data_IF_753014974837
#
_entry.id   IF_753014974837
#
_cell.length_a   1.000
_cell.length_b   1.000
_cell.length_c   1.000
_cell.angle_alpha   90.00
_cell.angle_beta   90.00
_cell.angle_gamma   90.00
#
_symmetry.space_group_name_H-M   'P 1'
#
loop_
_entity.id
_entity.type
_entity.pdbx_description
1 polymer ?
#
# COMPACT_ATOMS: atom_id res chain seq x y z
N UNK A 1 13.80 0.58 33.27
CA UNK A 1 13.42 -0.91 33.22
C UNK A 1 13.79 -1.65 32.57
N UNK A 2 14.24 -2.51 33.48
CA UNK A 2 15.09 -3.93 32.66
C UNK A 2 14.96 -4.79 31.42
N UNK A 3 15.24 -5.05 30.53
CA UNK A 3 14.65 -5.33 29.33
C UNK A 3 14.55 -7.23 29.60
N UNK A 4 15.73 -7.21 30.56
CA UNK A 4 16.37 -8.97 30.55
C UNK A 4 15.14 -9.99 31.20
N UNK A 5 13.71 -9.37 31.84
CA UNK A 5 13.01 -9.98 32.83
C UNK A 5 11.93 -10.53 31.60
N UNK A 6 11.57 -10.14 30.69
CA UNK A 6 10.91 -9.78 29.30
C UNK A 6 11.04 -11.27 28.68
N UNK A 7 11.83 -12.21 28.67
CA UNK A 7 12.17 -12.69 27.82
C UNK A 7 12.59 -14.01 28.22
N UNK A 8 12.84 -15.06 27.64
CA UNK A 8 12.80 -17.05 28.24
C UNK A 8 13.82 -17.42 27.45
N UNK A 9 15.08 -17.35 26.75
CA UNK A 9 16.22 -18.32 26.65
C UNK A 9 15.44 -19.60 26.17
N UNK A 10 15.34 -19.66 24.94
CA UNK A 10 14.84 -21.12 23.90
C UNK A 10 15.60 -21.45 23.44
N UNK A 11 15.83 -22.84 22.74
CA UNK A 11 16.67 -23.30 21.76
C UNK A 11 15.43 -23.33 20.31
N UNK A 12 16.20 -22.97 19.20
CA UNK A 12 15.14 -22.95 18.17
C UNK A 12 15.95 -24.29 17.20
N UNK A 13 14.76 -25.07 16.88
CA UNK A 13 15.81 -26.50 15.84
C UNK A 13 15.10 -25.79 14.07
N UNK A 14 15.93 -25.79 13.06
CA UNK A 14 15.41 -25.76 12.26
C UNK A 14 15.24 -27.01 11.03
N UNK A 15 14.82 -26.89 10.12
CA UNK A 15 13.79 -28.69 9.33
C UNK A 15 15.15 -29.42 9.41
N UNK A 16 16.42 -29.22 9.68
CA UNK A 16 18.18 -29.83 9.39
C UNK A 16 18.24 -30.67 10.56
N UNK A 17 17.77 -29.83 11.70
CA UNK A 17 17.92 -30.52 13.19
C UNK A 17 19.04 -29.86 14.06
N UNK A 18 19.60 -28.63 13.22
CA UNK A 18 20.38 -27.68 13.84
C UNK A 18 19.52 -26.34 14.74
N UNK A 19 20.53 -26.63 15.57
CA UNK A 19 19.84 -25.84 17.21
C UNK A 19 20.58 -24.46 17.13
N UNK A 20 19.65 -23.67 17.61
CA UNK A 20 20.62 -21.76 17.53
C UNK A 20 19.55 -21.41 18.90
N UNK A 21 20.67 -20.82 19.73
CA UNK A 21 19.78 -20.00 20.87
C UNK A 21 19.40 -18.95 20.49
N UNK A 22 18.17 -18.53 21.10
CA UNK A 22 17.51 -17.50 20.82
C UNK A 22 16.41 -17.30 22.28
N UNK A 23 15.72 -15.73 21.82
CA UNK A 23 15.21 -15.55 22.96
C UNK A 23 13.62 -15.42 22.58
N UNK A 24 12.61 -15.76 23.29
CA UNK A 24 11.17 -15.76 23.11
C UNK A 24 10.52 -14.98 24.29
N UNK A 25 9.55 -14.06 24.12
CA UNK A 25 9.08 -13.37 25.01
C UNK A 25 8.00 -14.13 25.67
N UNK A 26 8.09 -14.07 27.45
CA UNK A 26 6.80 -14.37 28.22
C UNK A 26 5.68 -14.40 27.81
N UNK A 27 4.78 -15.27 28.58
CA UNK A 27 3.54 -14.89 28.19
C UNK A 27 2.56 -13.71 28.86
N UNK A 28 3.45 -13.38 29.73
CA UNK A 28 3.35 -12.08 30.44
C UNK A 28 3.75 -10.57 30.44
N UNK A 29 4.66 -10.72 29.29
CA UNK A 29 4.97 -10.02 28.10
C UNK A 29 4.30 -9.74 27.06
N UNK A 30 3.69 -10.88 26.60
CA UNK A 30 2.46 -10.94 25.19
C UNK A 30 1.47 -9.78 26.08
N UNK A 31 0.81 -10.62 27.30
CA UNK A 31 -0.25 -9.82 28.35
C UNK A 31 0.02 -8.56 28.27
N UNK A 32 0.63 -8.44 28.71
CA UNK A 32 1.41 -6.55 28.91
C UNK A 32 1.39 -5.72 27.82
N UNK A 33 2.13 -6.26 26.43
CA UNK A 33 1.85 -5.66 25.15
C UNK A 33 0.97 -5.84 24.83
N UNK A 34 -0.24 -6.61 24.75
CA UNK A 34 -1.26 -6.78 24.05
C UNK A 34 -2.59 -5.68 24.69
N UNK A 35 -2.28 -5.24 26.26
CA UNK A 35 -3.01 -4.29 26.89
C UNK A 35 -2.82 -3.23 26.60
N UNK A 36 -1.45 -2.74 26.70
CA UNK A 36 -0.58 -1.63 26.84
C UNK A 36 -0.21 -0.85 25.14
N UNK A 37 -0.06 -1.92 24.45
CA UNK A 37 0.51 -1.10 23.50
C UNK A 37 -1.13 -1.48 22.37
N UNK A 38 -1.04 -2.53 22.29
CA UNK A 38 -2.70 -3.26 21.01
C UNK A 38 -4.35 -2.69 21.72
N UNK A 39 -4.27 -2.72 22.89
CA UNK A 39 -6.02 -2.33 23.47
C UNK A 39 -5.58 -1.00 23.94
N UNK A 40 -4.69 -0.10 24.58
CA UNK A 40 -4.46 0.97 24.66
C UNK A 40 -3.96 1.79 23.77
N UNK A 41 -3.03 1.93 23.63
CA UNK A 41 -2.02 2.99 22.25
C UNK A 41 -3.23 2.73 21.25
N UNK A 42 -3.26 1.16 20.43
CA UNK A 42 -3.97 1.63 19.21
C UNK A 42 -5.44 1.68 19.10
N UNK A 43 -6.09 1.09 20.08
CA UNK A 43 -7.09 0.94 19.93
C UNK A 43 -7.50 2.39 20.74
N UNK A 44 -7.83 2.32 21.77
CA UNK A 44 -8.07 3.28 22.91
C UNK A 44 -7.61 4.64 22.69
N UNK A 45 -6.59 4.47 22.49
CA UNK A 45 -6.49 6.05 21.89
C UNK A 45 -7.16 6.68 20.71
N UNK A 46 -7.17 5.78 19.56
CA UNK A 46 -8.06 6.10 18.38
C UNK A 46 -9.29 6.23 18.73
N UNK A 47 -10.01 5.67 19.66
CA UNK A 47 -11.90 5.63 20.19
C UNK A 47 -11.57 6.90 20.71
N UNK A 48 -10.71 7.22 21.95
CA UNK A 48 -10.79 8.92 22.49
C UNK A 48 -10.63 10.02 21.64
N UNK A 49 -9.95 9.83 20.32
CA UNK A 49 -9.47 11.08 19.35
C UNK A 49 -10.76 10.61 18.98
N UNK A 50 -11.79 10.06 18.67
CA UNK A 50 -12.93 10.45 18.11
C UNK A 50 -14.45 11.21 18.76
N UNK A 51 -14.03 10.98 20.37
CA UNK A 51 -14.81 11.01 21.14
C UNK A 51 -14.32 12.20 22.68
N UNK A 52 -13.51 12.31 22.96
CA UNK A 52 -12.92 13.51 23.82
C UNK A 52 -11.97 13.97 22.88
N UNK A 53 -11.15 14.24 22.50
CA UNK A 53 -10.34 15.07 21.70
C UNK A 53 -8.75 14.41 21.05
N UNK A 54 -8.26 15.54 20.04
CA UNK A 54 -7.08 14.73 19.63
C UNK A 54 -6.04 15.94 20.18
N UNK A 55 -4.98 15.86 20.59
CA UNK A 55 -3.72 16.22 20.84
C UNK A 55 -3.21 17.24 19.32
N UNK A 56 -2.73 16.20 18.28
CA UNK A 56 -2.51 16.74 17.02
C UNK A 56 -2.52 15.42 16.02
N UNK A 57 -2.36 15.70 14.45
CA UNK A 57 -2.45 14.84 13.84
C UNK A 57 -0.95 13.48 13.46
N UNK A 58 0.17 14.07 13.90
CA UNK A 58 1.65 13.61 14.23
C UNK A 58 1.02 12.24 14.77
N UNK A 59 2.26 11.30 14.13
CA UNK A 59 2.32 9.50 14.51
C UNK A 59 2.88 9.88 15.66
N UNK A 60 2.66 9.49 16.78
CA UNK A 60 3.81 9.63 18.00
C UNK A 60 3.81 7.62 18.04
N UNK A 61 4.89 7.46 18.97
CA UNK A 61 5.15 6.07 19.33
C UNK A 61 4.94 6.01 21.13
N UNK A 62 4.54 6.95 21.66
CA UNK A 62 3.78 7.53 23.05
C UNK A 62 4.76 8.21 23.96
N UNK A 63 5.20 9.39 23.12
CA UNK A 63 5.74 10.75 23.72
C UNK A 63 4.74 11.37 23.88
N UNK A 64 5.11 12.25 24.90
CA UNK A 64 3.67 13.38 25.45
C UNK A 64 3.78 14.24 24.33
N UNK A 65 4.13 14.40 23.40
CA UNK A 65 3.63 15.79 22.48
C UNK A 65 2.99 15.35 21.29
N UNK A 66 3.23 14.19 20.62
CA UNK A 66 2.40 13.72 19.94
C UNK A 66 1.50 12.43 19.55
N UNK A 67 0.52 13.14 19.22
CA UNK A 67 -0.86 12.23 18.47
C UNK A 67 -1.32 11.72 19.99
N UNK A 68 -1.45 12.40 21.25
CA UNK A 68 -2.38 11.73 22.12
C UNK A 68 -3.90 11.88 22.11
N UNK A 69 -4.86 11.41 23.26
CA UNK A 69 -5.90 12.40 23.41
C UNK A 69 -6.03 12.99 24.14
N UNK A 70 -7.14 14.20 24.23
CA UNK A 70 -6.79 15.01 24.67
C UNK A 70 -8.37 15.05 25.28
N UNK A 71 -8.95 15.76 26.66
CA UNK A 71 -10.25 16.58 27.16
C UNK A 71 -10.84 17.90 26.61
N UNK A 72 -9.53 18.70 26.64
CA UNK A 72 -9.43 20.21 26.26
C UNK A 72 -9.73 20.88 27.73
N UNK A 73 -10.20 19.97 28.66
CA UNK A 73 -10.24 20.61 30.20
C UNK A 73 -8.34 20.89 30.78
N UNK A 74 -7.63 21.90 30.54
CA UNK A 74 -6.30 21.86 30.58
C UNK A 74 -6.05 21.52 32.19
N UNK A 75 -6.19 21.63 33.38
CA UNK A 75 -6.08 20.73 34.66
C UNK A 75 -6.12 19.24 34.06
N UNK A 76 -7.03 18.56 33.44
CA UNK A 76 -6.99 17.37 32.94
C UNK A 76 -5.48 16.47 32.09
N UNK A 77 -5.61 17.69 31.19
CA UNK A 77 -4.45 17.54 29.94
C UNK A 77 -2.90 17.54 30.33
N UNK A 78 -3.00 18.93 31.62
CA UNK A 78 -1.56 18.89 31.72
C UNK A 78 -1.02 18.32 32.55
N UNK A 79 -1.74 17.50 33.71
CA UNK A 79 -1.69 15.46 34.55
C UNK A 79 -1.43 15.14 33.64
N UNK A 80 -2.04 14.67 32.66
CA UNK A 80 -1.34 13.47 31.86
C UNK A 80 -0.51 13.70 30.92
N UNK A 81 -0.10 14.70 30.38
CA UNK A 81 0.69 15.15 29.00
C UNK A 81 1.56 16.41 29.80
N UNK A 82 1.43 16.71 30.53
CA UNK A 82 2.04 18.22 31.41
C UNK A 82 1.79 19.51 30.76
N UNK A 83 2.17 20.69 30.95
CA UNK A 83 1.83 21.81 30.35
C UNK A 83 1.25 21.85 28.18
N UNK A 84 0.31 22.01 28.06
CA UNK A 84 0.24 21.54 26.71
C UNK A 84 0.34 23.05 26.30
N UNK A 85 0.62 24.03 26.74
CA UNK A 85 0.87 25.84 26.25
C UNK A 85 2.53 25.78 26.09
N UNK A 86 3.41 25.33 26.56
CA UNK A 86 4.59 24.81 26.08
C UNK A 86 5.11 24.13 25.39
N UNK A 87 3.93 23.20 24.68
CA UNK A 87 4.24 23.00 23.08
C UNK A 87 4.65 23.53 21.95
N UNK A 88 5.34 23.84 21.48
CA UNK A 88 6.12 24.45 19.71
C UNK A 88 4.42 25.00 19.07
N UNK A 89 4.66 26.30 18.30
CA UNK A 89 3.79 26.77 18.19
C UNK A 89 2.89 25.89 16.76
N UNK A 90 4.20 25.32 15.89
CA UNK A 90 3.94 24.14 15.02
C UNK A 90 2.94 22.89 15.34
N UNK A 91 2.85 22.77 17.21
CA UNK A 91 2.34 21.76 17.80
C UNK A 91 1.05 21.93 17.86
N UNK A 92 1.00 23.78 18.66
CA UNK A 92 -0.51 24.07 18.92
C UNK A 92 -1.60 24.66 17.80
N UNK A 93 -0.96 24.86 16.79
CA UNK A 93 -1.71 25.02 15.79
C UNK A 93 -2.03 23.86 14.67
N UNK A 94 -1.74 23.23 15.05
CA UNK A 94 -1.60 21.99 14.04
C UNK A 94 -3.18 21.34 13.77
N UNK A 95 -3.59 21.59 12.87
CA UNK A 95 -5.10 21.30 12.48
C UNK A 95 -5.83 19.56 12.66
N UNK A 96 -4.86 18.73 13.35
CA UNK A 96 -5.34 18.02 13.72
C UNK A 96 -5.57 17.94 15.18
N UNK A 97 -5.46 19.28 15.71
CA UNK A 97 -5.60 19.42 17.09
C UNK A 97 -6.82 19.64 17.38
N UNK A 98 -8.30 18.70 17.66
CA UNK A 98 -9.48 18.50 18.13
C UNK A 98 -9.82 18.74 19.51
N UNK A 99 -10.61 19.68 20.23
CA UNK A 99 -11.18 19.34 21.42
C UNK A 99 -12.74 19.36 21.48
N UNK A 100 -13.04 18.31 22.22
CA UNK A 100 -14.01 17.55 22.00
C UNK A 100 -15.28 17.85 23.50
N UNK A 101 -14.34 18.04 24.19
CA UNK A 101 -14.81 18.11 25.88
C UNK A 101 -15.70 17.09 26.17
N UNK A 102 -14.85 15.86 25.88
CA UNK A 102 -15.70 14.71 25.84
C UNK A 102 -16.92 14.65 25.82
N UNK A 103 -17.78 15.99 25.06
CA UNK A 103 -18.98 15.85 24.76
C UNK A 103 -20.06 14.38 24.49
N UNK A 104 -19.55 13.80 22.96
CA UNK A 104 -19.57 12.89 22.09
C UNK A 104 -19.85 11.49 23.26
N UNK A 105 -18.27 11.58 24.21
CA UNK A 105 -18.34 10.30 24.93
C UNK A 105 -19.28 10.04 26.21
N UNK A 106 -19.29 11.48 26.69
CA UNK A 106 -20.90 11.33 28.32
C UNK A 106 -21.34 10.93 27.43
N UNK A 107 -22.51 11.32 26.11
CA UNK A 107 -23.35 11.52 25.52
C UNK A 107 -23.85 9.97 25.68
N UNK A 108 -22.07 8.95 24.81
CA UNK A 108 -22.49 8.43 24.37
C UNK A 108 -22.73 6.96 25.33
N UNK A 109 -22.41 7.74 26.44
CA UNK A 109 -22.18 6.67 28.19
C UNK A 109 -23.76 6.39 28.65
N UNK A 110 -24.20 7.44 28.47
CA UNK A 110 -25.73 8.08 28.76
C UNK A 110 -26.42 6.87 28.33
N UNK A 111 -26.41 7.12 26.65
CA UNK A 111 -27.27 5.89 26.14
C UNK A 111 -26.88 4.95 26.35
N UNK A 112 -25.76 4.27 26.53
CA UNK A 112 -25.38 3.03 26.97
C UNK A 112 -26.17 2.43 28.29
N UNK A 113 -26.06 3.18 29.11
CA UNK A 113 -26.90 3.21 30.64
C UNK A 113 -28.13 2.81 30.18
N UNK A 114 -28.95 3.87 29.41
CA UNK A 114 -29.78 3.88 29.39
C UNK A 114 -30.53 2.51 28.68
N UNK A 115 -29.72 2.10 27.67
CA UNK A 115 -30.25 1.01 26.91
C UNK A 115 -30.24 0.00 28.11
N UNK A 116 -29.08 -0.16 28.72
CA UNK A 116 -28.33 -1.62 29.29
C UNK A 116 -29.79 -1.44 31.11
N UNK A 117 -30.13 -0.41 31.24
CA UNK A 117 -31.41 -0.52 32.19
C UNK A 117 -33.06 0.12 31.93
N UNK A 118 -32.85 -0.54 30.37
CA UNK A 118 -34.62 -0.41 29.98
C UNK A 118 -35.50 -1.73 30.07
N UNK A 119 -35.64 -2.15 31.30
CA UNK A 119 -35.68 -3.53 31.22
C UNK A 119 -35.45 -4.61 30.35
N UNK A 120 -36.12 -5.85 30.48
CA UNK A 120 -35.57 -6.69 29.49
C UNK A 120 -35.13 -6.84 28.23
N UNK A 121 -36.45 -5.95 27.14
CA UNK A 121 -36.11 -5.69 26.00
C UNK A 121 -34.88 -4.51 25.23
N UNK A 122 -34.38 -3.56 26.67
CA UNK A 122 -33.51 -2.91 26.44
C UNK A 122 -32.27 -3.57 26.59
N UNK A 123 -31.95 -4.71 27.70
CA UNK A 123 -30.66 -5.50 27.37
C UNK A 123 -30.85 -6.45 26.76
N UNK A 124 -31.65 -7.13 26.14
CA UNK A 124 -31.47 -7.52 24.71
C UNK A 124 -30.60 -6.35 23.48
N UNK A 125 -31.49 -5.15 23.41
CA UNK A 125 -30.89 -4.54 22.40
C UNK A 125 -29.23 -4.20 22.98
N UNK A 126 -29.48 -3.63 24.01
CA UNK A 126 -27.68 -3.27 24.47
C UNK A 126 -26.74 -4.78 23.68
N UNK A 127 -26.96 -6.04 24.68
CA UNK A 127 -26.16 -6.89 23.94
C UNK A 127 -25.80 -6.58 22.47
N UNK A 128 -26.95 -6.47 21.64
CA UNK A 128 -26.81 -6.68 20.10
C UNK A 128 -25.41 -5.35 19.26
N UNK A 129 -26.14 -3.78 20.18
CA UNK A 129 -24.94 -2.99 19.56
C UNK A 129 -23.71 -3.32 20.46
N UNK A 130 -23.91 -3.87 22.03
CA UNK A 130 -22.16 -4.10 22.51
C UNK A 130 -21.73 -5.13 21.57
N UNK A 131 -21.95 -5.97 20.98
CA UNK A 131 -21.37 -7.15 20.05
C UNK A 131 -20.69 -6.78 19.03
N UNK A 132 -21.78 -5.65 18.22
CA UNK A 132 -21.18 -5.23 17.24
C UNK A 132 -20.29 -4.03 17.54
N UNK A 133 -20.25 -3.23 18.56
CA UNK A 133 -19.09 -2.68 19.00
C UNK A 133 -17.77 -3.47 19.52
N UNK A 134 -18.10 -4.54 20.05
CA UNK A 134 -16.54 -5.82 20.71
C UNK A 134 -16.22 -6.48 19.17
N UNK A 135 -17.35 -6.93 18.68
CA UNK A 135 -16.69 -7.82 17.22
C UNK A 135 -15.57 -6.44 16.03
N UNK A 136 -16.64 -5.23 16.30
CA UNK A 136 -16.05 -4.46 15.02
C UNK A 136 -14.42 -3.84 15.45
N UNK A 137 -14.14 -4.09 16.52
CA UNK A 137 -13.49 -3.26 17.31
C UNK A 137 -12.32 -4.03 18.06
N UNK A 138 -12.64 -4.36 19.64
CA UNK A 138 -11.19 -4.98 20.34
C UNK A 138 -11.43 -6.45 19.75
N UNK A 139 -11.91 -7.14 18.96
CA UNK A 139 -12.12 -8.20 18.31
C UNK A 139 -10.97 -8.30 16.96
N UNK A 140 -11.22 -7.13 16.28
CA UNK A 140 -10.52 -6.78 15.11
C UNK A 140 -9.07 -6.79 15.57
N UNK A 141 -8.99 -5.81 16.70
CA UNK A 141 -7.21 -5.48 17.99
C UNK A 141 -6.89 -6.94 17.78
N UNK A 142 -7.32 -8.14 18.13
CA UNK A 142 -7.12 -9.57 18.14
C UNK A 142 -6.94 -10.00 17.32
N UNK A 143 -7.43 -10.23 16.13
CA UNK A 143 -7.16 -10.67 14.85
C UNK A 143 -6.33 -9.86 14.24
N UNK A 144 -6.37 -8.70 13.85
CA UNK A 144 -4.79 -8.20 13.43
C UNK A 144 -3.72 -8.72 14.15
N UNK A 145 -3.50 -8.72 15.02
CA UNK A 145 -2.48 -8.58 15.93
C UNK A 145 -0.95 -7.81 15.49
N UNK A 146 -1.46 -6.72 15.29
CA UNK A 146 -0.64 -5.85 14.83
C UNK A 146 0.76 -5.73 15.83
N UNK A 147 1.43 -5.51 14.70
CA UNK A 147 3.46 -5.53 15.10
C UNK A 147 3.46 -4.27 16.03
N UNK A 148 4.73 -3.58 16.16
CA UNK A 148 4.93 -1.94 16.72
C UNK A 148 5.80 -1.33 15.33
N UNK A 149 5.63 -0.41 15.06
CA UNK A 149 6.52 0.47 14.05
C UNK A 149 5.95 0.06 12.62
N UNK A 150 4.22 0.36 12.67
CA UNK A 150 3.65 0.09 11.32
C UNK A 150 3.89 1.19 10.33
N UNK A 151 3.84 1.15 9.01
CA UNK A 151 4.46 2.67 8.44
C UNK A 151 3.61 3.66 8.26
N UNK A 152 1.98 2.97 8.68
CA UNK A 152 1.15 4.54 8.92
C UNK A 152 0.10 3.69 10.11
N UNK A 153 -0.48 4.47 10.86
CA UNK A 153 -1.68 4.06 11.31
C UNK A 153 -3.01 3.59 10.93
N UNK A 154 -3.54 2.73 11.87
CA UNK A 154 -5.01 1.83 11.13
C UNK A 154 -6.02 1.79 11.79
N UNK A 155 -5.91 3.26 11.99
CA UNK A 155 -7.77 3.08 12.69
C UNK A 155 -8.65 2.81 11.64
N UNK A 156 -8.69 3.26 10.77
CA UNK A 156 -10.36 2.76 9.60
C UNK A 156 -10.43 1.33 10.00
N UNK A 157 -9.44 0.66 10.05
CA UNK A 157 -9.67 -0.75 10.84
C UNK A 157 -11.04 -1.23 11.95
N UNK A 158 -10.95 0.19 12.79
CA UNK A 158 -11.61 -0.52 13.88
C UNK A 158 -13.11 0.63 13.61
N UNK A 159 -13.34 1.66 12.88
CA UNK A 159 -14.46 2.28 12.47
C UNK A 159 -16.05 1.70 12.55
N UNK A 160 -16.30 0.63 12.75
CA UNK A 160 -16.88 -0.20 12.80
C UNK A 160 -17.34 0.08 14.42
N UNK A 161 -16.34 -0.06 15.26
CA UNK A 161 -16.89 0.03 16.53
C UNK A 161 -17.11 1.89 17.07
N UNK A 162 -16.81 2.28 16.50
CA UNK A 162 -17.24 3.65 16.56
C UNK A 162 -18.23 4.33 15.87
N UNK A 163 -18.70 3.65 14.91
CA UNK A 163 -20.13 3.62 14.27
C UNK A 163 -21.09 3.05 15.13
N UNK A 164 -20.85 1.74 16.20
CA UNK A 164 -21.77 1.52 17.19
C UNK A 164 -21.73 2.02 18.54
N UNK A 165 -20.65 2.53 18.37
CA UNK A 165 -20.63 3.85 19.68
C UNK A 165 -21.60 4.93 19.15
N UNK A 166 -21.56 5.81 18.25
CA UNK A 166 -22.37 6.36 17.74
C UNK A 166 -23.90 6.17 17.94
N UNK A 167 -24.26 4.91 18.08
CA UNK A 167 -25.93 4.39 18.05
C UNK A 167 -26.11 4.67 19.85
N UNK A 168 -24.84 4.61 20.62
CA UNK A 168 -25.27 4.97 21.62
C UNK A 168 -25.30 6.28 22.04
N UNK A 169 -24.63 7.25 21.21
CA UNK A 169 -25.07 8.80 21.45
C UNK A 169 -26.48 9.19 21.08
N UNK A 170 -26.73 8.82 19.46
CA UNK A 170 -28.30 8.80 19.85
C UNK A 170 -28.68 8.57 20.91
N UNK A 171 -29.20 7.40 21.27
CA UNK A 171 -29.54 6.89 22.77
C UNK A 171 -29.52 8.27 23.69
N UNK A 172 -28.76 8.35 23.85
CA UNK A 172 -28.49 9.48 25.21
C UNK A 172 -28.92 9.98 24.81
N UNK A 173 -29.43 10.99 23.48
CA UNK A 173 -30.51 12.07 23.31
C UNK A 173 -31.88 11.67 23.46
N UNK A 174 -32.12 10.31 23.20
CA UNK A 174 -33.26 9.69 24.00
C UNK A 174 -33.63 9.74 25.54
N UNK A 175 -32.31 9.62 26.11
CA UNK A 175 -32.71 9.08 27.57
C UNK A 175 -32.64 10.50 27.67
N UNK A 176 -31.85 12.13 27.41
CA UNK A 176 -31.90 13.28 27.94
C UNK A 176 -33.49 13.68 27.76
N UNK A 177 -34.31 13.29 26.82
CA UNK A 177 -35.61 13.59 26.08
C UNK A 177 -36.47 12.90 27.64
N UNK A 178 -36.19 11.54 27.67
CA UNK A 178 -37.07 11.14 28.80
C UNK A 178 -36.67 11.91 29.91
N UNK A 179 -35.89 12.22 30.17
CA UNK A 179 -35.45 12.49 31.54
C UNK A 179 -35.97 13.92 32.17
N UNK A 180 -35.71 15.13 30.86
CA UNK A 180 -36.62 16.39 30.47
C UNK A 180 -38.16 16.06 30.66
N UNK A 181 -38.89 15.11 29.81
CA UNK A 181 -40.21 14.79 30.24
C UNK A 181 -40.63 14.52 31.44
N UNK A 182 -40.20 14.29 32.37
CA UNK A 182 -40.44 13.70 33.68
C UNK A 182 -40.29 14.95 34.63
N UNK A 183 -39.00 15.85 33.97
CA UNK A 183 -38.48 17.63 34.65
C UNK A 183 -39.59 18.58 34.56
N UNK A 184 -40.11 17.98 33.11
CA UNK A 184 -41.40 19.34 32.50
C UNK A 184 -42.97 18.79 32.30
N UNK A 185 -42.99 17.91 33.36
CA UNK A 185 -44.44 17.39 34.36
C UNK A 185 -45.07 16.71 32.79
N UNK A 186 -44.69 15.86 32.07
CA UNK A 186 -45.27 15.62 31.08
C UNK A 186 -45.91 16.26 29.74
N UNK A 187 -44.68 17.39 29.23
CA UNK A 187 -44.89 17.96 28.17
C UNK A 187 -43.68 17.04 26.90
N UNK A 188 -43.93 16.39 26.52
CA UNK A 188 -42.90 15.32 25.88
C UNK A 188 -42.56 16.05 24.26
N UNK A 189 -43.43 17.09 23.90
CA UNK A 189 -42.72 17.80 22.57
C UNK A 189 -41.70 18.67 22.98
N UNK A 190 -41.89 19.31 23.91
CA UNK A 190 -41.02 20.34 24.84
C UNK A 190 -39.73 19.59 25.09
N UNK A 191 -39.89 18.55 25.84
CA UNK A 191 -38.71 17.45 26.21
C UNK A 191 -37.90 17.52 24.96
N UNK A 192 -38.62 16.71 24.23
CA UNK A 192 -38.03 15.93 22.90
C UNK A 192 -37.34 17.21 22.09
N UNK A 193 -38.11 18.40 21.81
CA UNK A 193 -37.29 19.57 21.42
C UNK A 193 -36.11 20.28 21.60
N UNK A 194 -35.91 20.53 23.29
CA UNK A 194 -34.82 20.66 23.95
C UNK A 194 -33.94 19.80 23.61
N UNK A 195 -33.87 18.30 24.01
CA UNK A 195 -33.30 17.38 24.24
C UNK A 195 -32.54 17.16 22.45
N UNK A 196 -33.49 17.22 21.70
CA UNK A 196 -32.76 17.41 20.15
C UNK A 196 -31.96 19.02 19.57
N UNK A 197 -32.21 19.71 20.40
CA UNK A 197 -31.34 20.81 20.39
C UNK A 197 -30.01 20.76 21.33
N UNK A 198 -30.14 20.08 21.94
CA UNK A 198 -28.88 19.90 22.99
C UNK A 198 -28.11 18.46 22.42
N UNK A 199 -28.59 18.05 22.21
CA UNK A 199 -27.99 16.65 21.00
C UNK A 199 -27.59 17.35 19.40
N UNK A 200 -28.06 18.27 18.92
CA UNK A 200 -27.32 18.65 17.82
C UNK A 200 -26.04 19.38 17.85
N UNK A 201 -26.04 20.22 18.90
CA UNK A 201 -25.12 21.05 19.64
C UNK A 201 -23.51 20.45 19.96
N UNK A 202 -23.44 19.18 19.95
CA UNK A 202 -22.96 18.12 20.27
C UNK A 202 -21.91 17.86 18.69
N UNK A 203 -22.35 17.12 17.84
CA UNK A 203 -22.20 17.43 16.41
C UNK A 203 -21.54 18.72 15.43
N UNK A 204 -22.46 19.99 16.11
CA UNK A 204 -21.88 21.27 15.62
C UNK A 204 -20.63 21.35 16.38
N UNK A 205 -20.22 21.36 17.68
CA UNK A 205 -19.07 21.45 17.74
C UNK A 205 -17.85 20.82 17.88
N UNK A 206 -18.44 19.48 17.55
CA UNK A 206 -17.63 18.50 16.54
C UNK A 206 -16.80 19.11 15.07
N UNK A 207 -17.94 19.44 14.54
CA UNK A 207 -17.49 19.99 12.77
C UNK A 207 -17.06 21.42 13.33
N UNK A 208 -17.19 22.39 14.14
CA UNK A 208 -16.13 23.41 14.37
C UNK A 208 -14.90 23.05 14.47
N UNK A 209 -14.53 21.50 14.83
CA UNK A 209 -13.10 21.69 15.26
C UNK A 209 -12.64 21.28 14.05
N UNK A 210 -13.07 19.70 13.15
CA UNK A 210 -13.09 19.26 12.59
C UNK A 210 -12.35 19.64 11.27
N UNK A 211 -13.68 21.02 10.81
CA UNK A 211 -13.30 21.22 9.65
C UNK A 211 -12.30 21.37 8.83
N UNK A 212 -11.27 22.01 9.01
CA UNK A 212 -10.27 22.37 8.39
C UNK A 212 -9.16 21.04 8.39
N UNK A 213 -9.21 20.39 9.08
CA UNK A 213 -8.68 19.01 8.88
C UNK A 213 -9.05 18.19 7.93
N UNK A 214 -10.64 18.09 7.83
CA UNK A 214 -11.86 17.32 7.05
C UNK A 214 -11.64 17.77 5.65
N UNK A 215 -11.21 18.87 5.63
CA UNK A 215 -11.74 19.83 4.21
C UNK A 215 -10.61 19.35 3.32
N UNK A 216 -11.05 18.67 1.91
CA UNK A 216 -9.95 18.05 0.94
C UNK A 216 -9.89 18.67 -0.12
N UNK A 217 -10.85 19.99 -0.05
CA UNK A 217 -10.98 20.92 -1.37
C UNK A 217 -9.66 21.50 -1.50
N UNK A 218 -9.51 21.43 -2.85
CA UNK A 218 -7.68 22.07 -2.95
C UNK A 218 -6.38 21.14 -2.64
N UNK A 219 -6.70 19.68 -2.27
CA UNK A 219 -6.08 19.05 -2.30
C UNK A 219 -5.57 17.98 -3.71
N UNK A 220 -5.11 18.41 -4.38
CA UNK A 220 -4.85 17.76 -5.43
C UNK A 220 -2.97 16.92 -6.01
N UNK A 221 -2.70 17.35 -5.31
CA UNK A 221 -1.06 16.47 -5.52
C UNK A 221 -0.84 15.09 -5.70
N UNK A 222 -2.16 14.05 -5.54
CA UNK A 222 -2.23 12.89 -5.77
C UNK A 222 -2.70 13.00 -7.13
N UNK A 223 -3.58 13.51 -7.54
CA UNK A 223 -3.95 14.05 -9.15
C UNK A 223 -3.14 14.42 -9.95
N UNK A 224 -2.08 15.72 -9.43
CA UNK A 224 -0.96 16.14 -10.22
C UNK A 224 0.12 15.51 -10.55
N UNK A 225 0.59 14.66 -8.97
CA UNK A 225 1.54 13.49 -9.38
C UNK A 225 1.46 12.44 -10.36
N UNK A 226 0.12 11.65 -10.05
CA UNK A 226 -0.42 10.91 -11.07
C UNK A 226 -0.49 11.32 -12.80
N UNK A 227 -0.79 12.85 -13.23
CA UNK A 227 -0.87 12.72 -14.29
C UNK A 227 0.36 13.39 -14.52
N UNK A 228 1.49 13.65 -14.21
CA UNK A 228 2.94 14.13 -14.44
C UNK A 228 3.51 12.55 -14.83
N UNK A 229 3.50 11.87 -14.14
CA UNK A 229 3.78 10.43 -14.16
C UNK A 229 3.14 9.81 -15.75
N UNK A 230 2.14 10.21 -15.97
CA UNK A 230 1.65 9.61 -16.98
C UNK A 230 1.82 10.44 -18.10
N UNK A 231 2.07 11.75 -18.21
CA UNK A 231 2.66 12.10 -18.99
C UNK A 231 4.18 12.67 -19.25
N UNK A 232 5.00 11.44 -18.14
CA UNK A 232 6.31 11.12 -18.33
C UNK A 232 6.31 10.48 -19.08
N UNK A 233 5.39 9.62 -20.03
CA UNK A 233 5.42 8.22 -21.23
C UNK A 233 5.55 8.85 -22.63
N UNK A 234 5.88 8.63 -23.29
CA UNK A 234 6.29 8.70 -24.83
C UNK A 234 4.31 8.83 -25.37
N UNK A 235 4.51 9.66 -26.22
CA UNK A 235 2.82 9.83 -26.63
C UNK A 235 2.61 8.66 -27.61
N UNK A 236 3.45 8.56 -28.41
CA UNK A 236 2.99 7.12 -29.13
C UNK A 236 3.66 5.62 -29.04
N UNK A 237 3.27 4.46 -29.30
CA UNK A 237 3.64 3.29 -29.07
C UNK A 237 2.70 2.19 -27.92
N UNK A 238 1.71 3.47 -27.01
CA UNK A 238 1.14 2.39 -25.75
C UNK A 238 2.09 1.72 -25.14
N UNK A 239 2.20 3.35 -24.60
CA UNK A 239 3.69 3.16 -23.49
C UNK A 239 3.10 2.24 -22.31
N UNK A 240 4.12 1.17 -21.72
CA UNK A 240 4.14 0.49 -20.18
C UNK A 240 4.61 1.17 -18.95
N UNK A 241 3.72 1.29 -18.27
CA UNK A 241 4.39 1.47 -16.75
C UNK A 241 4.11 0.22 -15.34
N UNK A 242 5.31 0.19 -15.32
CA UNK A 242 5.13 -1.06 -14.04
C UNK A 242 5.15 -0.03 -12.66
N UNK A 243 4.32 -0.32 -11.69
CA UNK A 243 4.45 0.04 -10.79
C UNK A 243 4.39 -0.82 -9.54
N UNK A 244 4.19 -0.65 -8.30
CA UNK A 244 4.13 -1.72 -6.89
C UNK A 244 3.61 -1.33 -5.98
N UNK A 245 2.40 -1.93 -5.83
CA UNK A 245 1.89 -1.34 -4.45
C UNK A 245 0.47 -0.27 -4.81
N UNK A 246 -0.50 0.07 -3.72
CA UNK A 246 -1.29 1.14 -3.92
C UNK A 246 -1.34 2.36 -4.18
N UNK A 247 0.06 3.46 -3.75
CA UNK A 247 0.46 4.19 -3.44
C UNK A 247 0.97 5.11 -4.75
N UNK A 248 1.54 4.26 -5.76
CA UNK A 248 2.09 4.55 -7.15
C UNK A 248 1.00 4.47 -8.58
N UNK A 249 -0.04 3.49 -7.73
CA UNK A 249 -0.39 2.89 -9.16
C UNK A 249 -2.05 3.21 -9.12
N UNK A 250 -2.85 3.84 -7.74
CA UNK A 250 -4.04 4.58 -7.81
C UNK A 250 -3.81 5.92 -7.96
N UNK A 251 -2.92 6.80 -7.79
CA UNK A 251 -2.98 7.89 -8.57
C UNK A 251 -3.01 8.36 -10.11
N UNK A 252 -2.51 7.01 -10.79
CA UNK A 252 -2.62 6.84 -11.97
C UNK A 252 -3.52 6.58 -12.41
N UNK A 253 -4.36 5.59 -12.02
CA UNK A 253 -5.73 5.04 -12.23
C UNK A 253 -6.85 6.05 -12.13
N UNK A 254 -6.78 6.65 -10.84
CA UNK A 254 -7.51 7.94 -10.89
C UNK A 254 -7.67 9.17 -12.25
N UNK A 255 -6.32 9.24 -12.64
CA UNK A 255 -6.30 10.22 -13.82
C UNK A 255 -6.69 10.05 -14.89
N UNK A 256 -6.64 7.77 -15.15
CA UNK A 256 -6.65 7.30 -16.57
C UNK A 256 -9.14 7.48 -16.29
N UNK A 257 -9.27 6.89 -14.81
CA UNK A 257 -10.32 6.29 -14.89
C UNK A 257 -11.44 7.91 -14.87
N UNK A 258 -10.85 8.67 -14.16
CA UNK A 258 -11.66 10.12 -13.78
C UNK A 258 -11.49 11.41 -14.64
N UNK A 259 -9.91 11.41 -15.25
CA UNK A 259 -9.83 13.01 -15.75
C UNK A 259 -9.02 12.15 -17.15
N UNK A 260 -9.30 11.18 -17.56
CA UNK A 260 -8.98 10.61 -19.07
C UNK A 260 -7.86 10.64 -19.47
N UNK A 261 -6.70 11.05 -18.19
CA UNK A 261 -5.27 11.06 -18.91
C UNK A 261 -4.89 10.46 -19.44
N UNK A 262 -3.88 9.95 -20.46
CA UNK A 262 -3.04 9.46 -21.35
C UNK A 262 -3.54 7.97 -20.83
N UNK A 263 -5.07 7.70 -21.59
CA UNK A 263 -5.84 6.24 -21.65
C UNK A 263 -5.24 5.33 -22.71
N UNK A 264 -4.13 5.83 -23.60
CA UNK A 264 -3.35 5.18 -24.31
C UNK A 264 -2.46 4.21 -23.56
N UNK A 265 -1.75 4.77 -22.30
CA UNK A 265 -0.86 3.93 -21.65
C UNK A 265 -1.51 3.37 -20.78
N UNK A 266 -0.62 1.67 -20.72
CA UNK A 266 -1.12 1.11 -19.86
C UNK A 266 -0.15 0.85 -18.32
N UNK A 267 -1.14 0.83 -17.41
CA UNK A 267 -0.61 1.52 -15.50
C UNK A 267 -0.57 -0.70 -15.71
N UNK A 268 0.60 -1.00 -15.16
CA UNK A 268 0.65 -2.55 -14.78
C UNK A 268 1.41 -2.53 -13.68
N UNK A 269 0.36 -3.18 -12.04
CA UNK A 269 1.08 -2.84 -11.62
C UNK A 269 1.42 -4.69 -10.86
N UNK A 270 2.97 -4.71 -10.30
CA UNK A 270 3.59 -5.81 -10.33
C UNK A 270 3.03 -6.82 -9.40
N UNK A 271 2.46 -5.94 -8.02
CA UNK A 271 2.20 -6.99 -7.09
C UNK A 271 0.50 -7.90 -7.28
N UNK A 272 -0.09 -7.22 -8.29
CA UNK A 272 -1.60 -7.61 -8.78
C UNK A 272 -1.18 -8.86 -10.23
N UNK A 273 0.11 -8.55 -10.66
CA UNK A 273 0.36 -9.50 -11.66
C UNK A 273 0.96 -10.41 -11.45
N UNK A 274 1.11 -10.78 -9.82
CA UNK A 274 0.55 -12.28 -9.53
C UNK A 274 0.07 -13.13 -9.23
N UNK A 275 -1.13 -12.93 -9.48
CA UNK A 275 -3.05 -13.21 -9.79
C UNK A 275 -3.33 -13.74 -11.31
N UNK A 276 -3.82 -14.17 -11.50
CA UNK A 276 -4.44 -14.90 -12.55
C UNK A 276 -5.79 -13.83 -13.36
N UNK A 277 -6.51 -13.34 -12.25
CA UNK A 277 -7.02 -12.30 -12.35
C UNK A 277 -6.79 -11.10 -13.24
N UNK A 278 -5.68 -10.59 -12.68
CA UNK A 278 -5.17 -9.31 -13.30
C UNK A 278 -4.45 -9.58 -14.99
N UNK A 279 -3.49 -10.77 -14.55
CA UNK A 279 -2.96 -11.02 -15.79
C UNK A 279 -3.78 -10.99 -16.79
N UNK A 280 -4.93 -12.09 -16.40
CA UNK A 280 -6.33 -11.86 -18.07
C UNK A 280 -6.50 -10.64 -17.95
N UNK A 281 -6.60 -9.63 -17.18
CA UNK A 281 -7.10 -8.02 -17.80
C UNK A 281 -6.29 -7.77 -18.44
N UNK A 282 -4.76 -7.74 -17.81
CA UNK A 282 -3.66 -7.19 -18.69
C UNK A 282 -3.41 -7.57 -20.29
N UNK A 283 -4.27 -8.96 -20.40
CA UNK A 283 -4.24 -9.51 -21.81
C UNK A 283 -5.44 -9.12 -22.78
N UNK A 284 -5.91 -8.03 -22.05
CA UNK A 284 -7.28 -7.27 -23.27
C UNK A 284 -7.23 -5.80 -23.53
N UNK A 285 -7.88 -5.12 -24.36
CA UNK A 285 -7.60 -4.09 -24.41
C UNK A 285 -8.12 -2.99 -22.82
N UNK A 286 -7.65 -1.50 -23.25
CA UNK A 286 -8.26 -1.36 -21.88
C UNK A 286 -8.04 0.26 -22.59
N UNK A 287 -9.42 0.85 -22.81
CA UNK A 287 -9.93 2.39 -23.78
C UNK A 287 -8.63 2.34 -25.38
N UNK A 288 -7.68 3.40 -24.94
CA UNK A 288 -7.41 3.77 -26.27
C UNK A 288 -5.61 2.74 -26.30
N UNK A 289 -5.61 1.44 -25.00
CA UNK A 289 -4.52 0.71 -24.72
C UNK A 289 -4.56 -0.38 -24.95
N UNK A 290 -3.63 -1.01 -26.06
CA UNK A 290 -3.30 -2.52 -26.40
C UNK A 290 -3.39 -3.44 -25.30
N UNK A 291 -3.39 -4.70 -25.69
CA UNK A 291 -3.68 -5.74 -24.75
C UNK A 291 -1.92 -5.65 -24.76
N UNK A 292 -1.48 -6.25 -23.60
CA UNK A 292 -0.09 -6.53 -23.37
C UNK A 292 0.41 -7.83 -23.99
N UNK A 293 1.83 -7.24 -24.69
CA UNK A 293 2.04 -8.81 -25.35
C UNK A 293 2.39 -10.05 -24.29
N UNK A 294 1.28 -10.87 -23.54
CA UNK A 294 1.50 -11.88 -22.76
C UNK A 294 0.72 -13.19 -24.20
N UNK A 295 1.74 -13.97 -24.43
CA UNK A 295 1.32 -14.74 -25.58
C UNK A 295 0.89 -16.01 -24.57
N UNK A 296 1.04 -16.02 -23.52
CA UNK A 296 0.66 -17.22 -23.04
C UNK A 296 -0.87 -17.75 -22.77
N UNK A 297 -1.21 -18.46 -23.03
CA UNK A 297 -2.61 -18.99 -22.47
C UNK A 297 -2.84 -19.07 -21.21
N UNK A 298 -4.31 -18.98 -20.42
CA UNK A 298 -4.75 -19.14 -19.46
C UNK A 298 -4.16 -20.38 -18.45
N UNK A 299 -4.25 -21.49 -19.07
CA UNK A 299 -3.47 -22.57 -18.79
C UNK A 299 -2.47 -22.30 -17.89
N UNK A 300 -1.47 -21.70 -18.31
CA UNK A 300 -0.07 -21.90 -18.02
C UNK A 300 0.11 -20.52 -16.50
N UNK A 301 -0.34 -20.13 -16.52
CA UNK A 301 -0.81 -19.36 -15.24
C UNK A 301 -1.90 -19.07 -13.98
N UNK A 302 -2.83 -19.76 -14.36
CA UNK A 302 -4.19 -20.14 -13.30
C UNK A 302 -3.78 -21.54 -13.02
N UNK A 303 -3.45 -21.10 -11.51
CA UNK A 303 -2.89 -22.25 -10.62
C UNK A 303 -3.09 -21.76 -9.55
N UNK A 304 -3.68 -22.74 -8.25
CA UNK A 304 -3.31 -22.46 -6.70
C UNK A 304 -1.98 -22.39 -6.77
N UNK A 305 -1.29 -21.36 -6.98
CA UNK A 305 -0.01 -21.28 -6.68
C UNK A 305 1.24 -22.71 -7.52
N UNK A 306 1.06 -22.87 -8.06
CA UNK A 306 1.86 -23.88 -9.06
C UNK A 306 2.91 -23.40 -9.68
N UNK A 307 2.04 -21.66 -10.57
CA UNK A 307 2.95 -21.39 -11.13
C UNK A 307 3.18 -19.92 -10.79
N UNK A 308 3.57 -20.02 -9.62
CA UNK A 308 3.98 -18.34 -8.78
C UNK A 308 5.46 -18.29 -8.74
N UNK A 309 6.29 -19.30 -9.21
CA UNK A 309 7.53 -19.36 -9.11
C UNK A 309 8.70 -20.43 -9.87
N UNK A 310 9.95 -20.04 -10.67
CA UNK A 310 10.78 -20.19 -11.53
C UNK A 310 11.60 -20.57 -11.12
N UNK A 311 11.91 -21.43 -10.75
CA UNK A 311 14.08 -21.63 -10.29
C UNK A 311 14.58 -21.63 -11.41
N UNK A 312 15.82 -20.95 -10.87
CA UNK A 312 16.90 -20.76 -12.07
C UNK A 312 18.02 -22.07 -12.30
N UNK A 313 18.36 -22.45 -12.52
CA UNK A 313 19.07 -23.85 -13.27
C UNK A 313 20.18 -23.88 -13.91
N UNK A 314 21.22 -23.27 -13.63
CA UNK A 314 22.32 -23.02 -14.23
C UNK A 314 23.12 -24.82 -14.50
N UNK A 315 22.58 -25.87 -14.04
CA UNK A 315 23.27 -26.93 -14.33
C UNK A 315 23.13 -27.11 -15.80
N UNK A 316 22.02 -26.83 -16.11
CA UNK A 316 21.09 -27.68 -17.78
C UNK A 316 21.57 -26.42 -18.79
N UNK A 317 22.79 -25.71 -19.01
CA UNK A 317 23.65 -24.86 -19.28
C UNK A 317 23.82 -25.75 -20.66
N UNK A 318 24.49 -26.42 -20.26
CA UNK A 318 25.29 -27.54 -21.17
C UNK A 318 24.37 -27.89 -22.60
N UNK A 319 22.99 -28.11 -21.85
CA UNK A 319 22.01 -28.59 -22.98
C UNK A 319 21.62 -27.80 -24.22
N UNK A 320 21.98 -26.50 -23.75
CA UNK A 320 21.54 -25.21 -24.36
C UNK A 320 22.82 -24.85 -25.41
N UNK A 321 24.52 -25.26 -24.87
CA UNK A 321 25.44 -25.20 -25.75
C UNK A 321 24.86 -26.57 -26.35
N UNK A 322 25.06 -27.22 -26.74
CA UNK A 322 24.50 -28.74 -27.28
C UNK A 322 23.77 -28.23 -28.45
N UNK A 323 22.37 -27.48 -28.11
CA UNK A 323 21.26 -27.18 -29.26
C UNK A 323 22.04 -26.65 -30.37
N UNK A 324 22.77 -25.46 -29.21
CA UNK A 324 23.42 -24.20 -30.50
C UNK A 324 24.41 -24.33 -31.36
N UNK A 325 24.92 -25.92 -30.70
CA UNK A 325 26.19 -26.50 -31.89
C UNK A 325 24.98 -27.24 -32.78
N UNK A 326 24.05 -27.90 -32.73
CA UNK A 326 23.18 -28.76 -33.44
C UNK A 326 22.65 -28.05 -34.42
N UNK A 327 21.96 -26.66 -33.74
CA UNK A 327 21.15 -26.04 -34.99
C UNK A 327 22.03 -24.65 -34.84
N UNK A 328 23.22 -23.75 -35.28
CA UNK A 328 23.32 -22.64 -34.90
C UNK A 328 22.50 -21.23 -35.67
N UNK A 329 21.41 -21.85 -36.60
CA UNK A 329 20.52 -20.71 -36.50
C UNK A 329 19.75 -20.69 -35.65
N UNK A 330 19.32 -21.07 -34.55
CA UNK A 330 18.74 -21.19 -33.39
C UNK A 330 19.29 -20.91 -32.24
N UNK A 331 19.29 -19.12 -31.61
CA UNK A 331 19.85 -19.20 -30.14
C UNK A 331 19.11 -20.02 -29.16
N UNK A 332 19.54 -20.43 -28.65
CA UNK A 332 18.56 -21.20 -27.28
C UNK A 332 18.58 -20.62 -26.22
N UNK A 333 19.37 -19.35 -26.14
CA UNK A 333 19.38 -18.53 -24.98
C UNK A 333 18.81 -17.12 -26.01
N UNK A 334 17.93 -17.12 -26.13
CA UNK A 334 16.96 -16.23 -26.68
C UNK A 334 15.50 -16.34 -25.46
N UNK A 335 15.53 -15.37 -25.01
CA UNK A 335 14.24 -15.38 -23.98
C UNK A 335 13.10 -15.44 -24.75
N UNK A 336 12.92 -15.34 -25.32
CA UNK A 336 11.32 -15.60 -26.01
C UNK A 336 11.51 -17.66 -26.41
N UNK A 337 12.91 -18.33 -26.70
CA UNK A 337 12.74 -19.11 -26.90
C UNK A 337 12.61 -19.78 -25.14
N UNK A 338 13.63 -19.81 -24.68
CA UNK A 338 13.57 -20.16 -22.98
C UNK A 338 12.37 -20.28 -22.28
N UNK A 339 11.17 -18.56 -22.91
CA UNK A 339 10.43 -18.88 -22.20
C UNK A 339 8.96 -19.90 -22.89
N UNK A 340 9.33 -20.34 -24.29
CA UNK A 340 8.57 -21.13 -24.66
C UNK A 340 8.91 -22.50 -24.46
N UNK A 341 9.61 -22.86 -23.96
CA UNK A 341 10.48 -24.27 -24.00
C UNK A 341 10.79 -24.85 -22.76
N UNK A 342 11.09 -24.17 -22.07
CA UNK A 342 11.59 -24.43 -20.83
C UNK A 342 10.49 -23.56 -19.59
N UNK A 343 9.83 -22.64 -19.60
CA UNK A 343 9.31 -22.06 -18.51
C UNK A 343 7.99 -21.84 -18.87
N UNK A 344 7.31 -22.04 -19.78
CA UNK A 344 5.30 -21.96 -20.35
C UNK A 344 5.55 -23.48 -20.46
N UNK A 345 5.46 -23.99 -19.18
CA UNK A 345 5.04 -25.83 -19.21
C UNK A 345 4.21 -26.74 -18.13
N UNK A 346 3.38 -27.22 -18.49
CA UNK A 346 2.21 -27.33 -17.59
C UNK A 346 2.66 -27.47 -15.78
N UNK A 347 3.84 -28.49 -15.44
CA UNK A 347 4.33 -28.48 -14.69
C UNK A 347 5.59 -27.92 -14.62
N UNK A 348 6.30 -27.87 -13.24
CA UNK A 348 7.75 -27.39 -13.06
C UNK A 348 8.70 -26.60 -14.19
N UNK A 349 8.12 -25.61 -14.55
CA UNK A 349 8.94 -24.39 -15.92
C UNK A 349 10.02 -23.76 -14.74
N UNK A 350 11.57 -23.92 -15.70
CA UNK A 350 11.77 -23.64 -15.01
C UNK A 350 13.18 -22.48 -15.88
N UNK A 351 13.92 -22.02 -15.33
CA UNK A 351 15.24 -20.90 -16.45
C UNK A 351 16.42 -22.03 -16.54
N UNK A 352 16.71 -22.76 -17.89
CA UNK A 352 18.21 -23.79 -17.68
C UNK A 352 19.30 -22.52 -17.56
N UNK A 353 19.34 -21.91 -17.21
CA UNK A 353 20.78 -20.58 -17.43
C UNK A 353 20.28 -19.57 -16.38
N UNK A 354 21.52 -19.04 -16.05
CA UNK A 354 21.46 -17.14 -15.59
C UNK A 354 21.64 -16.50 -15.92
N UNK A 355 21.63 -16.77 -17.36
CA UNK A 355 22.05 -15.60 -17.95
C UNK A 355 20.51 -15.50 -19.45
N UNK A 356 19.98 -14.82 -19.97
CA UNK A 356 19.11 -14.81 -21.53
C UNK A 356 19.59 -13.30 -21.99
N UNK A 357 18.87 -14.01 -23.22
CA UNK A 357 19.60 -13.18 -24.40
C UNK A 357 17.96 -12.55 -25.05
N UNK A 358 18.09 -11.22 -25.14
CA UNK A 358 16.93 -10.09 -25.97
C UNK A 358 17.24 -9.81 -27.42
N UNK A 359 16.75 -10.43 -28.46
CA UNK A 359 17.23 -9.25 -29.49
C UNK A 359 17.05 -8.49 -29.61
N UNK A 360 17.26 -7.10 -30.31
CA UNK A 360 16.83 -6.38 -30.77
C UNK A 360 16.38 -5.75 -31.81
N UNK A 361 15.05 -5.07 -32.27
CA UNK A 361 15.06 -4.48 -33.27
C UNK A 361 15.70 -3.01 -33.33
N UNK A 362 16.78 -2.85 -34.07
CA UNK A 362 16.94 -1.25 -34.36
C UNK A 362 16.27 -0.74 -34.18
N UNK A 363 15.58 -0.93 -35.78
CA UNK A 363 14.35 0.28 -36.15
C UNK A 363 13.81 0.76 -35.50
N UNK A 364 12.79 -0.38 -34.56
CA UNK A 364 11.86 0.32 -33.91
C UNK A 364 12.32 0.70 -32.18
N UNK A 365 13.80 0.65 -32.21
CA UNK A 365 14.40 1.69 -31.11
C UNK A 365 14.23 2.83 -31.59
N UNK A 366 14.91 2.86 -33.03
CA UNK A 366 14.96 4.67 -33.31
C UNK A 366 13.31 5.02 -33.44
N UNK A 367 12.59 4.48 -33.87
CA UNK A 367 11.62 5.21 -34.40
C UNK A 367 10.27 5.30 -32.86
N UNK A 368 10.67 4.75 -31.61
CA UNK A 368 10.34 4.96 -30.34
C UNK A 368 10.52 6.44 -29.59
N UNK A 369 12.14 7.03 -30.55
CA UNK A 369 12.48 8.09 -30.03
C UNK A 369 13.48 7.74 -28.58
N UNK A 370 13.36 6.93 -28.29
CA UNK A 370 14.51 6.48 -27.44
C UNK A 370 15.93 7.37 -27.64
N UNK A 371 16.64 7.75 -26.41
CA UNK A 371 17.68 8.57 -26.77
C UNK A 371 18.96 7.49 -26.76
N UNK A 372 19.53 7.70 -27.86
CA UNK A 372 20.58 7.22 -28.21
C UNK A 372 22.39 7.38 -27.96
N UNK A 373 23.14 7.25 -26.92
CA UNK A 373 24.36 7.68 -26.06
C UNK A 373 24.89 7.76 -26.92
N UNK A 374 25.31 7.05 -28.20
CA UNK A 374 26.14 7.14 -29.11
C UNK A 374 25.96 7.42 -30.97
N UNK A 375 25.03 7.60 -30.77
CA UNK A 375 23.99 7.68 -32.07
C UNK A 375 23.06 6.26 -32.80
N UNK A 376 22.68 6.26 -34.20
CA UNK A 376 22.12 5.31 -34.21
C UNK A 376 23.30 3.62 -34.40
N UNK A 377 24.25 3.91 -34.71
CA UNK A 377 25.15 2.56 -35.07
C UNK A 377 25.55 2.18 -33.28
N UNK A 378 25.25 2.54 -32.97
CA UNK A 378 25.32 2.60 -31.18
C UNK A 378 24.37 1.10 -30.89
N UNK A 379 23.41 0.51 -31.47
CA UNK A 379 22.06 -0.17 -30.78
C UNK A 379 22.75 -1.39 -31.13
N UNK A 380 23.06 -1.87 -30.06
CA UNK A 380 22.92 -3.05 -29.76
C UNK A 380 21.90 -4.33 -30.42
N UNK A 381 22.64 -5.66 -30.87
CA UNK A 381 22.19 -6.02 -31.84
C UNK A 381 21.24 -7.42 -30.71
N UNK A 382 22.10 -7.30 -29.63
CA UNK A 382 21.23 -8.09 -28.53
C UNK A 382 21.65 -7.59 -27.12
N UNK A 383 20.32 -8.01 -26.69
CA UNK A 383 20.60 -7.61 -24.88
C UNK A 383 20.50 -8.44 -24.02
N UNK A 384 21.45 -8.80 -23.33
CA UNK A 384 22.28 -9.99 -22.03
C UNK A 384 21.67 -9.05 -20.48
N UNK A 385 20.45 -10.33 -20.20
CA UNK A 385 19.94 -10.03 -19.03
C UNK A 385 20.79 -11.21 -17.87
N UNK A 386 21.32 -10.91 -16.95
CA UNK A 386 21.92 -11.49 -16.06
C UNK A 386 20.96 -11.64 -15.05
N UNK A 387 20.96 -13.26 -14.75
CA UNK A 387 19.92 -13.83 -13.48
C UNK A 387 20.41 -14.02 -12.52
N UNK A 388 22.12 -14.14 -12.29
CA UNK A 388 22.63 -13.96 -11.54
C UNK A 388 21.90 -13.48 -9.63
N UNK A 389 21.73 -12.24 -9.62
CA UNK A 389 21.34 -11.38 -8.52
C UNK A 389 20.01 -12.01 -8.12
N UNK A 390 19.12 -12.61 -8.83
CA UNK A 390 18.11 -13.77 -8.79
C UNK A 390 18.11 -14.53 -8.27
N UNK A 391 19.08 -15.83 -9.06
CA UNK A 391 19.41 -16.85 -8.61
C UNK A 391 19.73 -16.65 -7.16
N UNK A 392 20.96 -16.07 -6.77
CA UNK A 392 22.07 -16.00 -5.26
C UNK A 392 20.69 -15.56 -4.27
N UNK A 393 20.04 -14.66 -4.67
CA UNK A 393 19.03 -14.27 -3.22
C UNK A 393 17.69 -14.54 -2.89
N UNK A 394 16.91 -15.23 -4.56
CA UNK A 394 16.00 -16.25 -4.01
C UNK A 394 16.10 -17.38 -4.94
N UNK A 395 16.78 -17.61 -5.30
CA UNK A 395 17.00 -18.90 -6.10
C UNK A 395 16.27 -18.90 -7.71
N UNK A 396 15.45 -18.21 -8.15
CA UNK A 396 14.86 -18.05 -9.13
C UNK A 396 13.80 -16.77 -9.46
N UNK A 397 12.82 -16.88 -10.55
CA UNK A 397 12.14 -15.68 -10.45
C UNK A 397 10.30 -15.84 -9.67
N UNK A 398 9.97 -14.62 -9.75
CA UNK A 398 8.45 -14.65 -9.32
C UNK A 398 7.33 -14.46 -10.53
N UNK A 399 6.55 -15.14 -10.48
CA UNK A 399 5.43 -14.62 -11.52
C UNK A 399 5.40 -13.57 -12.42
N UNK A 400 5.57 -12.48 -11.11
CA UNK A 400 5.39 -11.10 -12.24
C UNK A 400 6.57 -10.35 -13.03
N UNK A 401 8.04 -11.22 -12.38
CA UNK A 401 8.91 -11.11 -13.01
C UNK A 401 9.42 -11.58 -14.31
N UNK A 402 9.05 -12.92 -14.44
CA UNK A 402 8.16 -13.67 -15.49
C UNK A 402 7.71 -12.97 -16.54
N UNK A 403 6.56 -12.34 -16.30
CA UNK A 403 5.81 -11.75 -16.86
C UNK A 403 6.20 -10.58 -17.87
N UNK A 404 7.05 -9.78 -17.10
CA UNK A 404 7.99 -8.60 -17.05
C UNK A 404 8.54 -9.15 -18.50
N UNK A 405 8.97 -10.16 -18.71
CA UNK A 405 10.28 -11.05 -19.64
C UNK A 405 9.67 -11.58 -20.72
N UNK A 406 8.28 -12.08 -20.38
CA UNK A 406 7.38 -12.03 -21.47
C UNK A 406 7.08 -11.07 -22.33
N UNK A 407 6.86 -10.29 -21.46
CA UNK A 407 6.30 -8.62 -22.05
C UNK A 407 7.31 -8.11 -23.27
N UNK A 408 9.12 -8.04 -22.47
CA UNK A 408 9.99 -7.79 -23.03
C UNK A 408 10.55 -8.63 -24.25
N UNK A 409 10.00 -9.91 -24.47
CA UNK A 409 10.71 -10.78 -25.38
C UNK A 409 9.78 -10.89 -26.74
N UNK A 410 8.43 -10.34 -26.35
CA UNK A 410 7.28 -10.18 -27.66
C UNK A 410 6.93 -8.78 -27.65
N UNK A 411 7.13 -7.42 -26.78
CA UNK A 411 6.78 -6.37 -27.71
C UNK A 411 7.71 -6.03 -28.81
N UNK A 412 9.09 -6.59 -29.44
CA UNK A 412 9.86 -6.50 -30.12
C UNK A 412 10.07 -5.05 -30.54
N UNK A 413 10.79 -4.44 -29.70
CA UNK A 413 10.71 -3.57 -28.91
C UNK A 413 9.71 -1.96 -29.19
N UNK A 414 8.67 -1.83 -30.14
CA UNK A 414 7.78 -0.98 -30.15
C UNK A 414 6.94 -0.63 -29.79
N UNK A 415 7.26 -1.27 -28.35
CA UNK A 415 6.49 -0.77 -27.36
C UNK A 415 7.00 -0.19 -25.78
N UNK A 416 6.85 0.93 -25.80
CA UNK A 416 8.00 1.57 -24.34
C UNK A 416 7.90 0.63 -23.19
N UNK A 417 8.35 0.25 -22.35
CA UNK A 417 7.99 -0.21 -21.30
C UNK A 417 9.10 0.37 -20.17
N UNK A 418 8.51 1.12 -19.22
CA UNK A 418 8.99 1.76 -17.91
C UNK A 418 8.74 1.12 -16.57
N UNK A 419 9.78 1.34 -15.64
CA UNK A 419 9.57 1.06 -14.35
C UNK A 419 9.16 2.56 -13.47
N UNK A 420 8.46 2.60 -12.71
CA UNK A 420 8.42 3.84 -11.98
C UNK A 420 9.27 3.69 -10.86
N UNK A 421 9.58 5.12 -10.82
CA UNK A 421 10.27 5.31 -9.83
C UNK A 421 10.54 5.13 -8.27
N UNK A 422 9.27 4.59 -7.77
CA UNK A 422 8.82 4.27 -6.70
C UNK A 422 9.19 2.91 -6.62
N UNK A 423 9.33 1.93 -7.83
CA UNK A 423 9.82 0.72 -7.57
C UNK A 423 11.03 1.00 -6.44
N UNK A 424 10.96 -0.03 -5.64
CA UNK A 424 12.09 -0.58 -4.85
C UNK A 424 12.90 -1.43 -5.22
N UNK A 425 14.36 -0.85 -4.71
CA UNK A 425 15.65 -1.59 -5.20
C UNK A 425 15.31 -3.31 -5.59
N UNK A 426 15.18 -3.90 -6.27
CA UNK A 426 14.67 -5.25 -6.35
C UNK A 426 13.63 -6.09 -7.39
N UNK A 427 13.11 -4.81 -7.34
CA UNK A 427 11.65 -5.33 -8.51
C UNK A 427 11.91 -4.79 -9.86
N UNK A 428 13.15 -4.44 -10.16
CA UNK A 428 13.66 -4.23 -11.28
C UNK A 428 14.08 -5.61 -12.11
N UNK A 429 13.94 -6.82 -11.82
CA UNK A 429 13.41 -7.92 -12.82
C UNK A 429 14.99 -8.03 -13.14
N UNK A 430 16.05 -7.23 -12.71
CA UNK A 430 17.56 -7.78 -13.18
C UNK A 430 18.02 -6.99 -14.14
N UNK A 431 17.23 -5.92 -14.65
CA UNK A 431 17.11 -4.67 -15.62
C UNK A 431 17.61 -3.44 -15.03
N UNK A 432 18.02 -3.63 -13.85
CA UNK A 432 18.87 -2.14 -13.27
C UNK A 432 19.40 -1.46 -14.45
N UNK A 433 20.35 -2.41 -14.79
CA UNK A 433 21.97 -2.01 -15.76
C UNK A 433 20.81 -1.14 -17.18
N UNK A 434 19.76 -0.99 -17.20
CA UNK A 434 19.09 -1.25 -18.68
C UNK A 434 18.22 0.13 -18.40
N UNK A 435 18.22 0.67 -17.47
CA UNK A 435 16.76 1.69 -17.04
C UNK A 435 17.91 3.08 -17.13
N UNK A 436 17.05 3.78 -17.84
CA UNK A 436 17.13 5.13 -17.57
C UNK A 436 15.94 5.90 -17.06
N UNK A 437 16.42 7.00 -16.08
CA UNK A 437 15.71 7.90 -16.05
C UNK A 437 15.34 9.14 -17.05
N UNK A 438 13.74 9.08 -17.48
CA UNK A 438 12.83 9.96 -18.30
C UNK A 438 11.81 10.62 -17.62
N UNK A 439 11.94 11.79 -17.05
CA UNK A 439 11.44 12.07 -15.86
C UNK A 439 11.09 11.65 -14.73
N UNK A 440 9.65 10.90 -14.46
CA UNK A 440 8.80 10.21 -12.85
C UNK A 440 9.35 8.53 -13.33
N UNK A 441 9.85 8.36 -14.67
CA UNK A 441 9.85 6.78 -14.61
C UNK A 441 11.41 6.29 -15.49
N UNK A 442 11.43 5.20 -15.30
CA UNK A 442 12.66 4.57 -16.02
C UNK A 442 12.62 3.96 -16.74
N UNK A 443 13.24 4.16 -18.47
CA UNK A 443 12.98 3.89 -19.85
C UNK A 443 14.08 2.35 -19.44
N UNK A 444 13.01 1.52 -20.01
CA UNK A 444 13.77 0.16 -20.35
C UNK A 444 14.25 0.25 -21.56
N UNK A 445 16.04 -0.24 -22.09
CA UNK A 445 16.58 0.00 -22.80
C UNK A 445 17.50 -0.78 -23.17
N UNK A 446 18.02 -0.96 -24.38
CA UNK A 446 18.69 -2.13 -24.82
C UNK A 446 20.48 -1.75 -24.64
N UNK A 447 20.67 -0.26 -23.81
CA UNK A 447 22.07 -0.11 -23.36
C UNK A 447 22.07 -0.38 -22.01
N UNK A 448 23.36 -1.11 -22.14
CA UNK A 448 24.14 -1.06 -20.61
C UNK A 448 24.74 -0.64 -19.80
N UNK A 449 24.52 0.74 -19.15
CA UNK A 449 24.96 1.35 -18.65
C UNK A 449 25.93 1.14 -17.25
N UNK A 450 25.84 0.07 -16.80
CA UNK A 450 26.47 -0.54 -15.37
C UNK A 450 25.98 -0.09 -14.53
N UNK A 451 25.00 0.83 -14.35
CA UNK A 451 24.30 1.28 -13.41
C UNK A 451 22.87 2.37 -13.80
N UNK A 452 21.80 2.78 -13.60
CA UNK A 452 20.45 2.77 -13.37
C UNK A 452 20.98 4.60 -13.84
N UNK A 453 20.66 4.98 -14.96
CA UNK A 453 21.53 6.41 -15.27
C UNK A 453 20.32 7.29 -15.54
N UNK A 454 20.12 8.37 -14.72
CA UNK A 454 19.34 9.64 -15.07
C UNK A 454 19.28 10.34 -16.08
N UNK A 455 18.43 10.15 -17.43
CA UNK A 455 18.59 10.93 -18.38
C UNK A 455 18.21 12.27 -18.56
N UNK A 456 17.35 12.80 -17.47
CA UNK A 456 17.21 14.64 -17.16
C UNK A 456 18.63 15.24 -17.00
N UNK A 457 19.77 14.55 -16.60
CA UNK A 457 21.14 15.19 -16.37
C UNK A 457 21.52 15.51 -17.69
N UNK A 458 21.07 13.91 -18.83
CA UNK A 458 21.75 14.52 -20.05
C UNK A 458 21.34 14.94 -21.29
N UNK A 459 20.06 15.60 -21.00
CA UNK A 459 18.91 15.96 -21.04
C UNK A 459 19.16 18.16 -21.22
N UNK A 460 19.36 18.24 -19.64
CA UNK A 460 19.41 19.62 -19.47
C UNK A 460 20.91 19.71 -20.14
N UNK A 461 22.22 19.07 -20.64
CA UNK A 461 22.98 20.03 -20.97
C UNK A 461 23.03 20.06 -22.77
N UNK A 462 21.52 19.33 -23.18
CA UNK A 462 21.61 20.10 -24.41
C UNK A 462 20.27 20.99 -24.84
N UNK A 463 19.52 21.57 -23.89
CA UNK A 463 18.82 22.44 -23.54
C UNK A 463 19.45 24.27 -23.75
N UNK A 464 21.26 23.81 -22.58
CA UNK A 464 21.86 24.75 -22.77
C UNK A 464 22.36 25.37 -23.76
N UNK A 465 22.32 24.31 -24.78
CA UNK A 465 23.08 24.91 -26.56
C UNK A 465 21.71 26.26 -27.46
N UNK A 466 20.59 25.65 -26.94
CA UNK A 466 19.72 26.17 -27.08
C UNK A 466 19.21 27.71 -26.97
N UNK A 467 19.66 28.09 -25.98
CA UNK A 467 19.38 29.12 -25.20
C UNK A 467 20.35 30.39 -25.05
#
# INVERSE_FOLDING_TARGET
>A
MCIRDRFKDVTFSDKDGNTYPGQMPTQWSNLKFFLSYQVNFMYWRYFMWNFAGRQNDIQGLGELEHGNWITGIPFIDNAMYGDQSLLPKTLQENKGHNVFYCLPLILGLIGLFFQAYRGEKGVRQFWVVFFLFFMTGLAIVLYLNQTPSQPRERDYAYAGSFYAFAIWIGLGVAALASWAEKLLKSKPQLAAALASVVGVLVPLQMVSQTWDDHDRSNRYTCRDFGANYLNTLPDKGCPVIFTNGDNDTFPLWYNQEVEGTRTDARVCNLSYLQTDWYTDQMRRPAYDSKPLPITWSRYYYVDNGKHSYYPIRPEHKAELDELKKQNPKVDPYELSYILDHYVKKAEGGYFPTDSVVVSVNKQAVIESGMYLPMGKDSIPDKMIISLKNAQQKQGGLYRNEVMIYEMLAHADWKRPMYMSVTLGPGNYAGLDNYCVLEGLAYRITPFNYGQTVSYTHLRAHETSLHL
#
